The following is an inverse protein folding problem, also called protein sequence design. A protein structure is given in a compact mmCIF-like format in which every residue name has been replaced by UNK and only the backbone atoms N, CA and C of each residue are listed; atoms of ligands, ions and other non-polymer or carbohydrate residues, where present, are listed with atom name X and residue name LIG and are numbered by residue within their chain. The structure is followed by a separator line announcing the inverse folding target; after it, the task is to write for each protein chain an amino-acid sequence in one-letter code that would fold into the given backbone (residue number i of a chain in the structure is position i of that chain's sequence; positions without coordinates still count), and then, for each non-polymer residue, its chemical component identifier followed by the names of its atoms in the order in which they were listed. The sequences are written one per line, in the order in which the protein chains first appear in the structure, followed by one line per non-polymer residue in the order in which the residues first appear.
data_IF_833713355252
#
_entry.id   IF_833713355252
#
_cell.length_a   1.000
_cell.length_b   1.000
_cell.length_c   1.000
_cell.angle_alpha   90.00
_cell.angle_beta   90.00
_cell.angle_gamma   90.00
#
_symmetry.space_group_name_H-M   'P 1'
#
loop_
_entity.id
_entity.type
_entity.pdbx_description
1 polymer ?
#
# COMPACT_ATOMS: atom_id res chain seq x y z
N UNK A 1 23.61 -41.73 14.44
CA UNK A 1 24.35 -40.65 13.59
C UNK A 1 23.94 -40.79 11.93
N UNK A 2 24.30 -39.96 11.55
CA UNK A 2 23.57 -38.95 10.52
C UNK A 2 22.34 -39.98 9.72
N UNK A 3 21.45 -39.13 9.13
CA UNK A 3 21.06 -37.78 9.14
C UNK A 3 19.14 -37.29 8.70
N UNK A 4 19.10 -36.64 9.63
CA UNK A 4 17.84 -35.80 9.54
C UNK A 4 17.63 -34.65 8.56
N UNK A 5 16.06 -34.42 8.19
CA UNK A 5 16.50 -32.55 7.53
C UNK A 5 16.21 -33.04 6.38
N UNK A 6 14.93 -33.63 5.21
CA UNK A 6 14.20 -32.73 4.68
C UNK A 6 12.75 -32.13 4.63
N UNK A 7 13.22 -30.65 5.41
CA UNK A 7 12.25 -29.78 4.69
C UNK A 7 12.94 -28.21 5.05
N UNK A 8 13.05 -27.37 3.73
CA UNK A 8 12.82 -26.15 3.74
C UNK A 8 12.94 -25.97 2.37
N UNK A 9 12.08 -26.16 0.99
CA UNK A 9 12.33 -25.48 -0.32
C UNK A 9 10.87 -25.16 -1.07
N UNK A 10 9.92 -24.30 -0.36
CA UNK A 10 8.83 -23.54 -0.91
C UNK A 10 8.87 -22.20 -0.50
N UNK A 11 9.63 -21.32 -1.46
CA UNK A 11 9.28 -19.81 -1.69
C UNK A 11 9.59 -19.82 -3.03
N UNK A 12 9.49 -20.27 -4.18
CA UNK A 12 9.50 -19.86 -5.40
C UNK A 12 9.20 -18.29 -5.64
N UNK A 13 10.46 -17.81 -5.51
CA UNK A 13 9.97 -16.68 -6.31
C UNK A 13 9.46 -16.32 -7.71
N UNK A 14 7.85 -15.81 -7.78
CA UNK A 14 7.37 -15.45 -9.15
C UNK A 14 8.66 -14.24 -10.06
N UNK A 15 9.27 -14.91 -10.77
CA UNK A 15 9.70 -13.66 -11.71
C UNK A 15 8.36 -12.93 -12.53
N UNK A 16 8.17 -11.55 -12.68
CA UNK A 16 7.42 -11.35 -13.05
C UNK A 16 8.82 -10.21 -14.28
N UNK A 17 8.45 -11.00 -15.22
CA UNK A 17 9.19 -10.47 -16.68
C UNK A 17 8.37 -8.79 -17.10
N UNK A 18 9.40 -8.07 -17.16
CA UNK A 18 9.18 -6.65 -17.48
C UNK A 18 8.07 -6.45 -18.91
N UNK A 19 6.54 -5.80 -18.35
CA UNK A 19 6.06 -5.55 -18.84
C UNK A 19 5.61 -3.81 -18.71
N UNK A 20 6.12 -2.57 -19.24
CA UNK A 20 5.86 -1.61 -18.67
C UNK A 20 4.30 -1.37 -18.91
N UNK A 21 3.45 -0.92 -17.77
CA UNK A 21 2.12 -0.49 -18.10
C UNK A 21 1.86 0.89 -17.51
N UNK A 22 2.11 1.60 -18.24
CA UNK A 22 1.50 3.31 -18.29
C UNK A 22 0.20 3.32 -17.96
N UNK A 23 -0.78 3.01 -16.69
CA UNK A 23 -1.86 3.31 -16.67
C UNK A 23 -2.17 4.58 -16.24
N UNK A 24 -2.11 5.96 -17.04
CA UNK A 24 -3.05 7.04 -16.69
C UNK A 24 -4.76 6.11 -16.92
N UNK A 25 -5.36 6.59 -16.00
CA UNK A 25 -6.41 5.61 -15.67
C UNK A 25 -7.80 6.83 -15.77
N UNK A 26 -8.04 7.44 -17.05
CA UNK A 26 -8.94 7.64 -18.07
C UNK A 26 -10.44 6.55 -17.80
N UNK A 27 -11.35 7.20 -17.07
CA UNK A 27 -12.51 6.67 -16.39
C UNK A 27 -13.69 6.68 -17.88
N UNK A 28 -13.45 5.80 -18.48
CA UNK A 28 -14.43 5.35 -19.32
C UNK A 28 -15.60 4.73 -18.48
N UNK A 29 -17.15 5.34 -18.55
CA UNK A 29 -18.37 5.04 -18.37
C UNK A 29 -18.64 3.86 -19.10
N UNK A 30 -18.78 2.72 -19.54
CA UNK A 30 -19.35 2.09 -20.39
C UNK A 30 -20.62 1.15 -19.98
N UNK A 31 -21.93 1.21 -19.88
CA UNK A 31 -23.04 0.83 -20.06
C UNK A 31 -22.99 -0.57 -20.48
N UNK A 32 -23.11 -1.53 -19.81
CA UNK A 32 -23.65 -2.71 -20.47
C UNK A 32 -24.44 -3.41 -19.67
N UNK A 33 -25.71 -3.48 -19.76
CA UNK A 33 -26.76 -3.95 -20.01
C UNK A 33 -26.82 -5.45 -19.97
N UNK A 34 -26.80 -7.34 -19.70
CA UNK A 34 -27.13 -7.96 -19.87
C UNK A 34 -28.81 -8.27 -20.12
N UNK A 35 -28.82 -8.62 -21.51
CA UNK A 35 -30.10 -9.18 -21.53
C UNK A 35 -30.37 -10.59 -21.35
N UNK A 36 -31.64 -10.67 -20.89
CA UNK A 36 -32.36 -12.16 -20.49
C UNK A 36 -33.24 -12.94 -21.69
N UNK A 37 -33.20 -13.97 -21.99
CA UNK A 37 -33.16 -15.19 -22.58
C UNK A 37 -35.19 -15.50 -22.91
N UNK A 38 -35.71 -14.45 -23.99
CA UNK A 38 -37.19 -14.74 -23.96
C UNK A 38 -37.79 -15.97 -25.47
N UNK A 39 -38.03 -17.40 -25.13
CA UNK A 39 -37.98 -18.18 -26.51
C UNK A 39 -39.34 -17.68 -27.14
N UNK A 40 -39.88 -17.46 -28.86
CA UNK A 40 -40.13 -17.03 -29.61
C UNK A 40 -41.70 -18.03 -29.25
N UNK A 41 -42.66 -17.57 -29.31
CA UNK A 41 -44.16 -18.13 -30.12
C UNK A 41 -44.46 -17.61 -31.34
N UNK A 42 -44.72 -18.73 -32.23
CA UNK A 42 -44.85 -18.50 -33.35
C UNK A 42 -46.88 -19.03 -33.39
N UNK A 43 -47.47 -18.41 -33.75
CA UNK A 43 -48.75 -18.16 -34.64
C UNK A 43 -49.68 -19.66 -34.23
N UNK A 44 -51.68 -19.52 -34.22
CA UNK A 44 -52.18 -19.00 -35.35
C UNK A 44 -53.74 -18.76 -34.76
N UNK A 45 -54.28 -17.97 -35.05
CA UNK A 45 -55.41 -17.73 -35.66
C UNK A 45 -56.72 -18.48 -34.53
N UNK A 46 -57.70 -17.92 -34.15
CA UNK A 46 -59.14 -17.75 -34.90
C UNK A 46 -60.15 -16.77 -34.24
N UNK A 47 -61.23 -16.18 -34.96
CA UNK A 47 -62.05 -15.46 -34.76
C UNK A 47 -62.85 -15.47 -32.81
N UNK A 48 -63.33 -14.25 -32.29
CA UNK A 48 -65.05 -13.93 -32.39
C UNK A 48 -65.40 -12.37 -32.27
N UNK A 49 -66.67 -12.17 -31.32
CA UNK A 49 -66.72 -10.90 -32.06
C UNK A 49 -67.73 -10.41 -30.89
N UNK A 50 -67.67 -9.18 -30.70
CA UNK A 50 -68.44 -8.38 -29.83
C UNK A 50 -69.14 -8.51 -28.44
N UNK A 51 -68.24 -7.47 -27.50
CA UNK A 51 -69.49 -6.68 -26.67
C UNK A 51 -69.04 -5.14 -26.32
N UNK A 52 -70.19 -4.21 -26.52
CA UNK A 52 -69.94 -2.98 -25.87
C UNK A 52 -70.31 -2.26 -24.56
N UNK A 53 -69.46 -1.64 -23.94
CA UNK A 53 -70.21 -1.02 -22.22
C UNK A 53 -69.27 0.11 -22.44
N UNK A 54 -69.77 1.38 -22.08
CA UNK A 54 -69.35 2.56 -22.09
C UNK A 54 -68.50 2.94 -20.83
N UNK A 55 -67.96 4.44 -21.17
CA UNK A 55 -67.10 4.29 -19.86
C UNK A 55 -67.05 5.66 -19.09
N UNK A 56 -66.79 5.38 -17.62
CA UNK A 56 -66.67 6.64 -16.87
C UNK A 56 -65.39 6.88 -16.21
N UNK A 57 -65.10 7.65 -15.22
CA UNK A 57 -64.02 8.46 -15.50
C UNK A 57 -62.59 9.14 -15.29
N UNK A 58 -61.66 9.58 -15.40
CA UNK A 58 -60.27 9.52 -15.39
C UNK A 58 -60.38 10.05 -13.79
N UNK A 59 -59.56 9.62 -13.15
CA UNK A 59 -58.97 10.11 -11.61
C UNK A 59 -57.40 10.38 -12.13
N UNK A 60 -57.15 11.58 -11.35
CA UNK A 60 -55.66 12.48 -11.56
C UNK A 60 -55.08 11.56 -10.97
N UNK A 61 -53.63 11.47 -11.24
CA UNK A 61 -52.46 11.10 -10.85
C UNK A 61 -51.75 11.36 -9.60
N UNK A 62 -51.83 10.61 -8.72
CA UNK A 62 -50.76 10.83 -7.47
C UNK A 62 -49.46 10.85 -7.61
N UNK A 63 -48.50 12.39 -7.59
CA UNK A 63 -47.31 12.46 -7.74
C UNK A 63 -46.50 11.54 -6.66
N UNK A 64 -45.45 10.98 -7.18
CA UNK A 64 -44.66 10.26 -5.94
C UNK A 64 -43.84 11.12 -6.09
N UNK A 65 -43.87 11.75 -4.67
CA UNK A 65 -42.84 12.09 -3.93
C UNK A 65 -41.49 11.57 -3.62
N UNK A 66 -40.48 10.98 -4.96
CA UNK A 66 -39.50 10.50 -4.48
C UNK A 66 -38.64 11.60 -3.61
N UNK A 67 -38.24 10.64 -2.16
CA UNK A 67 -37.53 11.07 -1.58
C UNK A 67 -35.92 10.53 -2.15
N UNK A 68 -35.10 11.89 -2.74
CA UNK A 68 -34.28 11.53 -3.49
C UNK A 68 -33.11 11.63 -2.32
N UNK A 69 -32.94 10.48 -1.18
CA UNK A 69 -31.71 10.85 -0.46
C UNK A 69 -30.54 11.64 -1.32
N UNK A 70 -30.68 12.82 -0.77
CA UNK A 70 -28.90 13.50 -1.44
C UNK A 70 -28.48 12.91 -1.08
N UNK A 71 -27.48 12.14 -1.35
CA UNK A 71 -25.70 11.54 -1.18
C UNK A 71 -25.18 12.87 -1.92
N UNK A 72 -25.36 13.85 -1.13
CA UNK A 72 -24.31 15.47 -1.13
C UNK A 72 -22.53 14.37 -1.27
N UNK A 73 -22.09 14.65 -2.97
CA UNK A 73 -20.64 14.48 -2.52
C UNK A 73 -20.48 15.67 -2.18
N UNK A 74 -19.16 15.45 -1.05
CA UNK A 74 -19.04 16.44 0.01
C UNK A 74 -17.74 16.45 -0.72
N UNK A 75 -17.20 16.57 -1.91
CA UNK A 75 -15.79 17.42 -2.18
C UNK A 75 -15.90 19.18 -1.63
N UNK A 76 -15.74 18.53 -0.33
CA UNK A 76 -15.96 20.13 0.29
C UNK A 76 -14.28 20.42 0.31
N UNK A 77 -13.82 20.69 -0.73
CA UNK A 77 -12.59 21.64 -0.85
C UNK A 77 -12.36 22.62 0.83
N UNK A 78 -12.09 21.99 1.89
CA UNK A 78 -12.18 22.92 3.10
C UNK A 78 -11.05 23.77 2.90
N UNK A 79 -11.16 25.43 3.21
CA UNK A 79 -10.60 26.02 2.89
C UNK A 79 -9.11 25.58 4.32
N UNK A 80 -8.08 26.04 3.90
CA UNK A 80 -6.68 25.56 4.50
C UNK A 80 -7.16 26.32 5.86
N UNK A 81 -7.58 25.22 6.52
CA UNK A 81 -7.76 25.08 8.19
C UNK A 81 -6.77 24.69 9.18
N UNK A 82 -6.33 25.52 9.83
CA UNK A 82 -5.42 26.09 10.21
C UNK A 82 -4.86 23.95 11.56
N UNK A 83 -3.72 24.21 10.93
CA UNK A 83 -3.20 22.30 11.51
C UNK A 83 -3.69 22.55 12.75
N UNK A 84 -5.08 21.13 13.11
CA UNK A 84 -5.14 21.18 14.44
C UNK A 84 -4.83 19.73 14.98
N UNK A 85 -3.50 19.50 15.65
CA UNK A 85 -2.92 18.21 15.93
C UNK A 85 -3.72 17.53 16.95
N UNK A 86 -4.66 18.23 17.44
CA UNK A 86 -6.00 17.05 18.34
C UNK A 86 -7.10 16.60 17.25
N UNK A 87 -7.26 17.56 16.54
CA UNK A 87 -8.21 16.68 15.03
C UNK A 87 -7.55 16.01 14.19
N UNK A 88 -5.94 16.22 14.45
CA UNK A 88 -5.30 15.06 13.76
C UNK A 88 -5.25 13.41 14.50
N UNK A 89 -4.64 13.72 15.38
CA UNK A 89 -4.37 12.46 16.22
C UNK A 89 -5.37 12.25 16.51
N UNK A 90 -6.77 12.31 16.68
CA UNK A 90 -8.42 11.67 16.51
C UNK A 90 -8.44 11.08 15.16
N UNK A 91 -8.23 11.56 14.42
CA UNK A 91 -8.94 11.12 13.01
C UNK A 91 -7.47 9.96 12.89
N UNK A 92 -6.43 10.07 12.87
CA UNK A 92 -5.56 8.86 12.86
C UNK A 92 -6.02 7.78 13.90
N UNK A 93 -6.41 8.08 15.15
CA UNK A 93 -6.88 6.94 16.36
C UNK A 93 -8.01 6.19 15.97
N UNK A 94 -8.78 7.16 15.48
CA UNK A 94 -10.41 6.44 14.88
C UNK A 94 -10.30 6.01 13.12
N UNK A 95 -9.25 5.83 12.50
CA UNK A 95 -9.28 5.26 11.18
C UNK A 95 -8.94 3.67 11.87
N UNK A 96 -10.51 3.02 10.97
CA UNK A 96 -9.92 1.60 10.63
C UNK A 96 -9.09 0.59 9.83
N UNK A 97 -7.92 0.48 10.40
CA UNK A 97 -6.61 -0.14 9.80
C UNK A 97 -7.31 -1.66 8.97
N UNK A 98 -7.94 -1.76 9.03
CA UNK A 98 -9.03 -3.10 8.48
C UNK A 98 -9.70 -2.96 6.72
N UNK A 99 -9.77 -1.40 6.86
CA UNK A 99 -10.51 -0.68 5.68
C UNK A 99 -10.29 -0.19 5.32
N UNK A 100 -9.67 -0.38 3.88
CA UNK A 100 -8.94 -0.06 3.20
C UNK A 100 -9.44 1.50 2.62
N UNK A 101 -11.02 1.81 2.10
CA UNK A 101 -11.34 2.57 1.49
C UNK A 101 -11.02 3.64 2.90
N UNK A 102 -11.50 3.46 4.28
CA UNK A 102 -11.16 4.35 5.40
C UNK A 102 -9.80 4.67 5.27
N UNK A 103 -8.76 4.01 5.05
CA UNK A 103 -6.88 3.95 4.95
C UNK A 103 -7.09 5.33 4.20
N UNK A 104 -7.32 5.33 2.63
CA UNK A 104 -7.69 6.12 1.48
C UNK A 104 -7.77 7.33 1.95
N UNK A 105 -9.09 7.15 2.70
CA UNK A 105 -10.06 8.85 2.47
C UNK A 105 -9.36 9.45 4.09
N UNK A 106 -8.60 8.81 5.14
CA UNK A 106 -7.55 9.08 5.78
C UNK A 106 -6.31 9.83 5.38
N UNK A 107 -5.61 9.18 4.44
CA UNK A 107 -4.82 9.26 3.54
C UNK A 107 -5.14 10.92 2.78
N UNK A 108 -5.90 10.87 1.87
CA UNK A 108 -6.35 11.56 1.75
C UNK A 108 -6.74 13.36 2.50
N UNK A 109 -7.33 13.35 3.30
CA UNK A 109 -7.22 14.37 4.29
C UNK A 109 -5.88 14.48 4.91
N UNK A 110 -5.35 13.64 5.11
CA UNK A 110 -3.60 13.99 5.38
C UNK A 110 -2.84 14.99 4.05
N UNK A 111 -3.33 14.41 2.99
CA UNK A 111 -2.23 15.37 1.58
C UNK A 111 -3.04 16.57 1.68
N UNK A 112 -4.11 16.90 2.27
CA UNK A 112 -4.56 18.38 2.02
C UNK A 112 -4.16 19.23 3.31
N UNK A 113 -3.02 18.85 4.32
CA UNK A 113 -2.27 19.15 5.18
C UNK A 113 -1.39 19.88 4.53
N UNK A 114 -0.43 20.65 5.55
CA UNK A 114 0.90 21.47 5.38
C UNK A 114 2.05 20.07 5.57
N UNK A 115 2.91 19.39 4.95
CA UNK A 115 3.33 18.08 4.85
C UNK A 115 4.22 17.57 5.34
N UNK A 116 5.28 19.17 5.64
CA UNK A 116 6.42 19.35 6.51
C UNK A 116 5.78 19.38 7.83
N UNK A 117 4.64 19.53 8.67
CA UNK A 117 3.90 19.37 9.77
C UNK A 117 3.41 18.09 10.19
N UNK A 118 2.38 17.55 8.82
CA UNK A 118 2.22 15.80 9.15
C UNK A 118 3.83 15.00 9.15
N UNK A 119 4.80 15.09 8.30
CA UNK A 119 6.41 14.93 8.33
C UNK A 119 6.67 14.58 10.20
N UNK A 120 6.27 15.80 10.26
CA UNK A 120 7.34 16.27 11.75
C UNK A 120 6.23 15.48 12.67
N UNK A 121 4.91 15.53 12.71
CA UNK A 121 3.97 14.64 13.37
C UNK A 121 4.27 13.09 13.46
N UNK A 122 4.77 12.68 12.35
CA UNK A 122 4.89 10.97 12.25
C UNK A 122 6.12 10.67 12.85
N UNK A 123 7.19 11.64 12.29
CA UNK A 123 9.03 11.20 13.55
C UNK A 123 8.28 11.53 14.68
N UNK A 124 7.82 12.52 15.16
CA UNK A 124 8.11 12.55 16.67
C UNK A 124 6.93 11.96 16.81
N UNK A 125 5.76 11.33 16.57
CA UNK A 125 4.94 10.43 17.17
C UNK A 125 5.49 9.27 17.52
N UNK A 126 6.75 8.39 16.16
CA UNK A 126 7.13 7.66 16.34
C UNK A 126 8.25 7.24 17.60
N UNK A 127 8.55 8.29 17.50
CA UNK A 127 10.07 8.64 18.81
C UNK A 127 9.26 8.67 20.17
N UNK A 128 7.92 9.08 20.53
CA UNK A 128 7.49 9.29 21.60
C UNK A 128 6.82 7.73 22.49
N UNK A 129 6.29 7.51 21.33
CA UNK A 129 5.51 6.01 21.26
C UNK A 129 6.77 4.82 21.29
N UNK A 130 7.72 4.52 20.93
CA UNK A 130 8.82 3.99 20.58
C UNK A 130 8.17 2.33 20.58
N UNK A 131 9.09 1.79 21.65
CA UNK A 131 8.42 0.47 21.51
C UNK A 131 7.12 0.06 22.52
N UNK A 132 6.65 0.91 23.48
CA UNK A 132 6.03 1.18 24.08
C UNK A 132 4.36 0.70 24.30
N UNK A 133 3.78 1.35 22.82
CA UNK A 133 2.48 1.40 22.46
C UNK A 133 2.20 0.99 20.58
N UNK A 134 2.71 -0.50 20.73
CA UNK A 134 2.50 -1.53 18.90
C UNK A 134 1.26 -0.85 18.72
N UNK A 135 -0.09 -0.96 18.95
CA UNK A 135 -0.73 -0.90 18.02
C UNK A 135 -1.18 0.92 17.52
N UNK A 136 -0.51 1.75 18.19
CA UNK A 136 -0.76 3.19 17.76
C UNK A 136 0.76 3.22 16.69
N UNK A 137 2.02 2.35 16.81
CA UNK A 137 3.08 2.56 15.78
C UNK A 137 2.70 1.49 15.04
N UNK A 138 1.96 0.41 15.22
CA UNK A 138 1.53 -0.40 13.66
C UNK A 138 0.61 0.81 12.73
N UNK A 139 -0.21 1.25 13.54
CA UNK A 139 -1.44 2.27 12.52
C UNK A 139 -0.39 3.32 12.14
N UNK A 140 0.25 4.15 12.88
CA UNK A 140 1.51 5.12 12.38
C UNK A 140 1.94 4.58 11.30
N UNK A 141 3.05 3.07 10.82
CA UNK A 141 3.39 3.14 9.33
C UNK A 141 2.67 2.67 8.64
N UNK A 142 1.42 2.07 8.85
CA UNK A 142 0.13 2.04 7.96
C UNK A 142 -0.12 2.93 7.13
N UNK A 143 -0.92 4.13 7.99
CA UNK A 143 -1.22 5.39 7.15
C UNK A 143 -0.04 6.26 6.67
N UNK A 144 1.20 5.88 7.04
CA UNK A 144 2.59 6.61 6.30
C UNK A 144 2.38 5.66 5.24
N UNK A 145 2.49 4.74 4.88
CA UNK A 145 2.91 4.07 3.61
C UNK A 145 1.24 4.26 3.03
N UNK A 146 -0.23 4.01 3.16
CA UNK A 146 -0.70 4.42 2.37
C UNK A 146 -0.60 6.53 1.88
N UNK A 147 0.05 7.08 2.65
CA UNK A 147 0.22 8.51 2.12
C UNK A 147 0.89 8.82 1.01
N UNK A 148 2.07 7.99 0.70
CA UNK A 148 2.85 8.36 -0.50
C UNK A 148 3.30 9.24 -0.29
N UNK A 149 4.13 10.02 0.66
CA UNK A 149 4.74 11.44 0.53
C UNK A 149 6.25 11.70 0.68
N UNK A 150 6.25 12.43 -0.64
CA UNK A 150 7.94 11.98 -0.51
C UNK A 150 8.63 13.02 1.08
N UNK A 151 7.44 13.82 1.30
CA UNK A 151 8.24 14.87 3.08
C UNK A 151 7.85 13.68 4.33
N UNK A 152 7.77 12.55 3.72
CA UNK A 152 7.93 11.33 5.02
C UNK A 152 9.30 10.61 4.88
N UNK A 153 10.09 10.72 4.14
CA UNK A 153 11.38 10.74 3.69
C UNK A 153 12.37 10.69 5.39
N UNK A 154 12.31 11.51 6.31
CA UNK A 154 12.94 11.50 7.88
C UNK A 154 12.21 10.43 8.26
N UNK A 155 10.53 9.67 8.22
CA UNK A 155 10.29 8.60 8.95
C UNK A 155 10.56 7.50 8.67
N UNK A 156 10.92 7.49 7.11
CA UNK A 156 11.06 6.01 6.42
C UNK A 156 12.94 5.67 6.93
N UNK A 157 13.75 7.04 6.61
CA UNK A 157 14.60 6.93 7.19
C UNK A 157 15.46 6.29 8.64
N UNK A 158 14.04 7.53 9.35
CA UNK A 158 14.42 6.43 11.09
C UNK A 158 13.97 4.99 11.37
N UNK A 159 12.72 4.47 10.11
CA UNK A 159 12.46 3.11 10.30
C UNK A 159 13.64 2.27 9.61
N UNK A 160 14.18 2.95 8.02
CA UNK A 160 15.43 1.70 8.14
C UNK A 160 16.48 1.85 8.75
N UNK A 161 16.96 2.70 9.39
CA UNK A 161 18.08 2.69 10.36
C UNK A 161 17.90 2.51 12.23
N UNK A 162 16.35 2.23 11.67
CA UNK A 162 15.74 1.90 13.71
C UNK A 162 16.20 2.95 14.83
N UNK A 163 16.31 3.98 14.05
CA UNK A 163 16.73 5.19 15.02
C UNK A 163 15.77 4.87 16.43
N UNK A 164 14.61 4.62 15.89
CA UNK A 164 13.68 4.47 16.53
C UNK A 164 12.68 2.68 16.65
N UNK A 165 13.76 2.03 17.35
CA UNK A 165 13.82 0.64 17.99
C UNK A 165 12.35 0.11 18.24
N UNK A 166 11.52 -1.11 17.82
CA UNK A 166 11.21 -1.35 17.99
C UNK A 166 10.77 -2.58 19.54
N UNK A 167 12.04 -2.84 19.79
CA UNK A 167 12.29 -3.72 20.77
C UNK A 167 13.70 -3.57 21.07
N UNK A 168 14.22 -3.71 22.45
CA UNK A 168 15.77 -3.02 22.73
C UNK A 168 16.55 -4.16 22.31
N UNK A 169 16.28 -5.37 21.82
CA UNK A 169 17.06 -6.27 21.06
C UNK A 169 16.78 -6.93 19.85
N UNK A 170 16.22 -6.21 19.10
CA UNK A 170 16.23 -6.50 17.72
C UNK A 170 16.80 -7.65 16.86
N UNK A 171 18.03 -7.03 16.96
CA UNK A 171 19.08 -8.28 16.46
C UNK A 171 19.04 -9.67 16.84
N UNK A 172 18.57 -10.00 17.92
CA UNK A 172 18.41 -11.19 18.91
C UNK A 172 17.18 -11.78 18.29
N UNK A 173 15.98 -11.13 18.15
CA UNK A 173 15.10 -11.66 17.98
C UNK A 173 14.93 -11.79 16.14
N UNK A 174 15.52 -10.79 15.63
CA UNK A 174 15.85 -11.43 13.94
C UNK A 174 16.13 -12.79 14.17
N UNK A 175 17.63 -13.13 14.56
CA UNK A 175 19.06 -14.58 14.31
C UNK A 175 18.03 -15.18 15.28
N UNK A 176 16.80 -15.22 15.63
CA UNK A 176 15.85 -16.43 15.97
C UNK A 176 15.90 -17.27 14.65
N UNK A 177 15.87 -19.12 15.19
CA UNK A 177 15.53 -19.98 14.22
C UNK A 177 13.93 -19.89 13.80
N UNK A 178 13.13 -19.13 15.09
CA UNK A 178 12.17 -18.94 14.76
C UNK A 178 11.29 -18.14 14.58
N UNK A 179 10.32 -17.72 13.49
CA UNK A 179 10.42 -16.39 13.52
C UNK A 179 9.25 -16.34 14.38
N UNK A 180 9.82 -15.11 14.98
CA UNK A 180 8.36 -14.50 16.38
C UNK A 180 6.89 -13.74 15.30
N UNK A 181 6.25 -13.69 16.70
CA UNK A 181 5.84 -11.80 16.10
C UNK A 181 6.03 -10.93 15.82
N UNK A 182 7.70 -10.66 16.97
CA UNK A 182 7.56 -9.18 17.21
C UNK A 182 8.68 -9.64 15.67
N UNK A 183 9.81 -10.55 15.35
CA UNK A 183 10.50 -10.58 14.27
C UNK A 183 9.67 -9.98 12.92
N UNK A 184 8.35 -10.63 12.80
CA UNK A 184 7.66 -10.28 11.49
C UNK A 184 7.38 -8.72 11.77
N UNK A 185 7.22 -8.53 12.41
CA UNK A 185 6.88 -6.64 12.65
C UNK A 185 7.91 -6.02 12.28
N UNK A 186 8.70 -6.05 12.80
CA UNK A 186 10.20 -5.73 12.30
C UNK A 186 10.72 -5.67 10.86
N UNK A 187 10.52 -7.06 10.35
CA UNK A 187 10.70 -6.99 9.12
C UNK A 187 9.65 -6.42 7.87
N UNK A 188 8.46 -6.60 8.55
CA UNK A 188 7.53 -5.43 7.65
C UNK A 188 7.86 -3.93 7.87
N UNK A 189 8.11 -3.71 9.12
CA UNK A 189 8.62 -2.04 9.16
C UNK A 189 10.06 -1.95 8.21
N UNK A 190 10.76 -2.50 8.65
CA UNK A 190 12.32 -2.63 7.44
C UNK A 190 11.88 -2.80 6.50
N UNK A 191 10.94 -3.38 5.98
CA UNK A 191 10.58 -4.06 4.25
C UNK A 191 10.01 -2.45 3.74
N UNK A 192 8.73 -2.10 3.93
CA UNK A 192 8.14 -0.90 3.89
C UNK A 192 9.15 0.21 4.17
N UNK A 193 9.79 0.15 5.05
CA UNK A 193 10.27 1.52 4.79
C UNK A 193 11.50 1.68 3.32
N UNK A 194 11.92 0.44 2.47
CA UNK A 194 12.97 0.49 1.79
C UNK A 194 12.12 0.47 0.70
N UNK A 195 10.57 0.07 0.66
CA UNK A 195 9.74 0.07 -0.80
C UNK A 195 9.59 1.67 -0.60
N UNK A 196 9.14 2.31 0.41
CA UNK A 196 8.92 3.72 0.37
C UNK A 196 10.01 4.51 0.17
N UNK A 197 11.35 3.93 0.70
CA UNK A 197 12.39 5.16 0.03
C UNK A 197 12.68 4.90 -1.44
N UNK A 198 12.04 3.31 -2.11
CA UNK A 198 12.43 3.33 -3.43
C UNK A 198 11.45 4.27 -4.41
N UNK A 199 10.20 4.52 -3.96
CA UNK A 199 9.17 5.43 -4.62
C UNK A 199 9.49 6.69 -4.05
N UNK A 200 10.08 7.38 -3.29
CA UNK A 200 10.42 8.43 -3.09
C UNK A 200 11.65 8.86 -3.95
N UNK A 201 12.46 7.76 -3.88
CA UNK A 201 13.62 8.04 -4.84
C UNK A 201 13.60 8.08 -6.35
N UNK A 202 12.46 7.58 -6.61
CA UNK A 202 11.96 8.21 -8.35
C UNK A 202 12.41 10.52 -8.12
N UNK A 203 12.22 10.67 -7.41
CA UNK A 203 12.72 12.39 -7.54
C UNK A 203 14.00 12.56 -6.44
N UNK A 204 13.95 12.01 -4.95
CA UNK A 204 14.67 12.63 -4.14
C UNK A 204 15.50 11.67 -4.44
N UNK A 205 17.07 12.47 -4.26
CA UNK A 205 18.54 11.55 -4.34
C UNK A 205 18.93 11.39 -2.84
N UNK A 206 18.76 11.87 -1.79
CA UNK A 206 18.89 11.37 -0.44
C UNK A 206 18.32 9.80 -0.15
N UNK A 207 17.17 9.80 -0.69
CA UNK A 207 15.99 8.45 -0.73
C UNK A 207 17.05 7.60 -1.42
N UNK A 208 17.82 7.49 -2.76
CA UNK A 208 18.53 6.91 -3.01
C UNK A 208 19.99 6.84 -2.94
N UNK A 209 20.47 7.51 -2.03
CA UNK A 209 21.35 7.31 -1.39
C UNK A 209 21.69 6.38 0.40
N UNK A 210 20.35 6.57 0.82
CA UNK A 210 20.10 5.91 1.89
C UNK A 210 19.86 4.40 1.16
N UNK A 211 19.07 3.69 0.07
CA UNK A 211 18.96 2.53 -0.14
C UNK A 211 20.58 2.29 -1.22
N UNK A 212 21.18 3.11 -1.44
CA UNK A 212 22.58 2.62 -1.77
C UNK A 212 23.40 2.35 -0.50
N UNK A 213 23.20 3.02 0.40
CA UNK A 213 23.99 2.61 1.82
C UNK A 213 23.15 1.10 2.85
N UNK A 214 22.03 0.72 2.68
CA UNK A 214 21.62 -0.05 3.09
C UNK A 214 21.94 -1.20 2.50
N UNK A 215 22.42 -0.92 0.82
CA UNK A 215 22.87 -2.10 0.37
C UNK A 215 24.54 -2.59 0.39
N UNK A 216 25.52 -1.56 0.47
CA UNK A 216 26.50 -1.59 0.43
C UNK A 216 27.33 -1.59 1.73
N UNK A 217 26.75 -0.96 2.86
CA UNK A 217 26.85 -0.72 4.28
C UNK A 217 26.35 -0.78 5.44
N UNK A 218 25.58 -2.12 5.21
CA UNK A 218 24.53 -2.92 5.84
C UNK A 218 24.64 -2.56 7.68
N UNK A 219 23.86 -2.02 8.06
CA UNK A 219 23.52 -2.27 9.46
C UNK A 219 23.21 -3.53 10.00
N UNK A 220 23.70 -3.81 11.55
CA UNK A 220 23.38 -4.85 12.15
C UNK A 220 22.06 -5.37 11.87
N UNK A 221 20.81 -4.72 11.14
CA UNK A 221 19.96 -5.35 11.22
C UNK A 221 19.27 -5.69 9.23
N UNK A 222 20.25 -5.24 8.48
CA UNK A 222 20.06 -5.80 7.55
C UNK A 222 20.49 -6.40 6.84
N UNK A 223 20.04 -7.21 6.94
CA UNK A 223 20.68 -9.00 6.44
C UNK A 223 20.34 -9.25 4.62
N UNK A 224 20.41 -10.05 4.10
CA UNK A 224 20.54 -10.23 2.37
C UNK A 224 19.01 -10.48 1.93
N UNK A 225 18.32 -10.74 2.92
CA UNK A 225 16.87 -10.41 2.20
C UNK A 225 16.40 -8.94 1.94
N UNK A 226 16.59 -8.17 2.74
CA UNK A 226 16.80 -6.62 3.15
C UNK A 226 16.87 -6.11 2.10
N UNK A 227 18.64 -6.03 2.09
CA UNK A 227 19.28 -5.57 1.06
C UNK A 227 19.61 -5.65 -0.47
N UNK A 228 18.50 -6.88 -0.28
CA UNK A 228 18.00 -7.41 -1.91
C UNK A 228 16.82 -6.69 -2.27
N UNK A 229 15.76 -6.68 -1.21
CA UNK A 229 15.04 -5.57 -1.49
C UNK A 229 15.35 -4.05 -2.20
N UNK A 230 16.26 -3.53 -0.79
CA UNK A 230 16.80 -2.20 -0.98
C UNK A 230 17.28 -2.27 -2.66
N UNK A 231 18.09 -3.25 -3.13
CA UNK A 231 18.42 -3.12 -4.37
C UNK A 231 17.38 -3.55 -5.54
N UNK A 232 16.35 -4.06 -5.27
CA UNK A 232 15.37 -4.02 -5.71
C UNK A 232 14.66 -2.51 -6.37
N UNK A 233 14.32 -1.84 -5.15
CA UNK A 233 13.27 -0.45 -4.94
C UNK A 233 14.47 0.70 -5.59
N UNK A 234 16.05 0.02 -5.09
CA UNK A 234 16.57 1.20 -6.02
C UNK A 234 17.10 0.73 -7.67
N UNK A 235 16.81 -0.13 -7.97
CA UNK A 235 16.41 -0.84 -9.58
C UNK A 235 15.25 0.05 -10.22
N UNK A 236 14.28 -0.08 -9.33
CA UNK A 236 13.20 0.38 -10.19
C UNK A 236 13.16 2.43 -10.21
N UNK A 237 13.51 2.61 -9.26
CA UNK A 237 13.72 4.02 -9.18
C UNK A 237 15.06 4.53 -10.28
N UNK A 238 16.39 3.78 -9.93
CA UNK A 238 18.02 4.19 -10.81
C UNK A 238 18.03 2.66 -10.60
N UNK A 239 17.68 2.34 -12.26
CA UNK A 239 19.06 1.25 -12.50
C UNK A 239 20.43 1.46 -12.81
N UNK A 240 20.69 2.63 -13.10
CA UNK A 240 22.09 2.75 -13.04
C UNK A 240 22.83 2.61 -11.69
N UNK A 241 22.15 3.10 -10.59
CA UNK A 241 22.68 3.46 -9.80
C UNK A 241 22.74 2.08 -8.96
N UNK A 242 22.01 1.07 -9.06
CA UNK A 242 21.87 -0.50 -8.52
C UNK A 242 22.93 -1.13 -9.41
N UNK A 243 23.43 -0.85 -11.01
CA UNK A 243 24.16 -1.90 -11.08
C UNK A 243 25.25 -1.01 -10.77
N UNK A 244 25.58 -0.15 -10.45
CA UNK A 244 26.90 0.65 -9.81
C UNK A 244 26.71 -0.07 -8.32
N UNK A 245 25.77 -0.02 -7.65
CA UNK A 245 26.24 -0.38 -5.89
C UNK A 245 26.37 -2.08 -6.09
N UNK A 246 25.88 -2.87 -6.87
CA UNK A 246 26.36 -4.62 -7.24
C UNK A 246 27.17 -4.44 -7.38
N UNK A 247 28.25 -3.66 -8.54
CA UNK A 247 29.51 -3.78 -8.87
C UNK A 247 30.68 -3.67 -7.28
N UNK A 248 30.38 -2.45 -6.54
CA UNK A 248 30.79 -2.04 -5.50
C UNK A 248 31.14 -3.08 -4.59
N UNK A 249 29.74 -4.61 -4.49
CA UNK A 249 30.17 -5.25 -3.37
C UNK A 249 31.07 -6.23 -3.43
N UNK A 250 32.12 -6.44 -2.38
CA UNK A 250 33.08 -7.62 -1.92
C UNK A 250 32.33 -9.17 -3.32
N UNK A 251 33.19 -9.52 -3.64
CA UNK A 251 33.11 -11.15 -4.29
C UNK A 251 32.55 -11.83 -3.61
N UNK A 252 33.41 -12.01 -2.45
CA UNK A 252 32.13 -12.73 -1.18
C UNK A 252 31.17 -12.74 -0.51
N UNK A 253 30.64 -11.40 -0.94
CA UNK A 253 29.36 -10.51 0.24
C UNK A 253 28.31 -11.61 -0.39
N UNK A 254 27.43 -11.84 0.88
CA UNK A 254 26.17 -12.52 0.84
C UNK A 254 24.91 -12.56 -0.60
N UNK A 255 24.94 -10.87 -0.44
CA UNK A 255 24.03 -10.68 -1.63
C UNK A 255 24.63 -10.93 -3.24
N UNK A 256 25.87 -10.38 -3.11
CA UNK A 256 26.40 -10.93 -4.65
C UNK A 256 26.52 -12.28 -5.25
N UNK A 257 26.29 -13.04 -4.47
CA UNK A 257 26.94 -14.62 -4.22
C UNK A 257 25.52 -15.13 -4.51
N UNK A 258 24.75 -14.63 -3.80
CA UNK A 258 22.90 -15.05 -4.46
C UNK A 258 22.48 -14.80 -5.51
N UNK A 259 22.87 -13.39 -6.10
CA UNK A 259 22.34 -12.86 -7.42
C UNK A 259 22.87 -13.81 -8.30
N UNK A 260 24.27 -13.84 -8.57
CA UNK A 260 25.23 -14.59 -9.50
C UNK A 260 24.71 -16.28 -9.28
N UNK A 261 24.14 -16.44 -8.34
CA UNK A 261 23.57 -17.75 -8.22
C UNK A 261 22.25 -18.02 -9.04
N UNK A 262 21.31 -17.09 -8.74
CA UNK A 262 20.26 -16.85 -9.45
C UNK A 262 20.06 -16.48 -10.69
N UNK A 263 21.35 -16.57 -11.12
CA UNK A 263 21.44 -15.73 -12.98
C UNK A 263 22.00 -17.16 -13.51
N UNK A 264 22.71 -18.08 -12.95
CA UNK A 264 22.91 -19.31 -13.33
C UNK A 264 21.99 -20.29 -13.32
N UNK A 265 20.60 -20.09 -12.38
CA UNK A 265 19.47 -20.93 -12.86
C UNK A 265 18.12 -20.86 -13.77
N UNK A 266 18.71 -19.81 -14.57
CA UNK A 266 17.92 -19.51 -15.25
C UNK A 266 18.53 -19.58 -16.63
#
# INVERSE_FOLDING_TARGET
MKWLFAAVAMFSLIVVTGKIFNHTRTIKVVNEVTPQNIPPLKMESKKTKAEEVTPPPVPAAPSNTMIVENIASEDVLLPAARFNENRFRERLDNTPLKCERCMVRTARYLRVQDPKLVSKYFVNELRRIGSKDLPRRTRLVKLADALHSDDLLPFWKDLAYRETPLADSERSILSSKDPSPKSIRINEELTSSVENLGAIGFHDKEAKDILVDIINNPGKLHRSALRHRALLSLRDSDFSAAVKAVKKLPADDELRVRLKAAQKAN
#
